data_IF_661386852912
#
_entry.id   IF_661386852912
#
_cell.length_a   1.000
_cell.length_b   1.000
_cell.length_c   1.000
_cell.angle_alpha   90.00
_cell.angle_beta   90.00
_cell.angle_gamma   90.00
#
_symmetry.space_group_name_H-M   'P 1'
#
loop_
_entity.id
_entity.type
_entity.pdbx_description
1 polymer ?
#
# COMPACT_ATOMS: atom_id res chain seq x y z
N UNK A 1 3.95 -35.11 -1.74
CA UNK A 1 5.00 -33.80 -1.39
C UNK A 1 4.34 -32.77 -1.56
N UNK A 2 4.53 -31.89 -0.45
CA UNK A 2 4.23 -30.67 -0.66
C UNK A 2 4.97 -29.44 -2.16
N UNK A 3 4.41 -29.25 -2.94
CA UNK A 3 5.07 -27.96 -3.62
C UNK A 3 5.34 -27.10 -3.06
N UNK A 4 6.42 -26.58 -2.35
CA UNK A 4 6.48 -25.44 -1.65
C UNK A 4 6.30 -24.28 -2.80
N UNK A 5 5.50 -23.52 -2.44
CA UNK A 5 4.68 -22.38 -3.03
C UNK A 5 5.78 -21.54 -3.03
N UNK A 6 6.59 -21.03 -4.19
CA UNK A 6 7.35 -20.16 -4.35
C UNK A 6 6.45 -18.91 -3.85
N UNK A 7 6.44 -18.52 -2.90
CA UNK A 7 5.49 -17.27 -2.59
C UNK A 7 6.33 -16.04 -2.94
N UNK A 8 5.76 -15.43 -4.48
CA UNK A 8 6.30 -14.55 -5.03
C UNK A 8 6.07 -12.94 -4.56
N UNK A 9 5.63 -13.25 -3.63
CA UNK A 9 6.05 -11.92 -2.90
C UNK A 9 6.06 -12.90 -1.26
N UNK A 10 7.42 -11.75 -0.90
CA UNK A 10 7.71 -11.83 0.58
C UNK A 10 7.62 -10.77 1.76
N UNK A 11 6.56 -10.82 2.55
CA UNK A 11 6.47 -9.71 3.09
C UNK A 11 7.09 -9.41 4.23
N UNK A 12 7.67 -8.20 4.63
CA UNK A 12 8.27 -7.91 5.42
C UNK A 12 7.55 -7.03 6.85
N UNK A 13 6.68 -6.71 6.18
CA UNK A 13 5.85 -5.63 7.50
C UNK A 13 4.78 -4.78 7.27
N UNK A 14 3.75 -4.58 7.53
CA UNK A 14 2.46 -4.36 7.32
C UNK A 14 2.09 -3.10 8.18
N UNK A 15 2.06 -2.17 7.45
CA UNK A 15 1.37 -0.47 8.48
C UNK A 15 -0.02 -0.79 7.79
N UNK A 16 -0.63 0.58 8.55
CA UNK A 16 -2.27 0.23 8.27
C UNK A 16 -2.46 2.15 8.17
N UNK A 17 -2.79 2.45 7.67
CA UNK A 17 -3.41 4.08 7.58
C UNK A 17 -5.14 3.94 7.49
N UNK A 18 -5.67 4.99 8.90
CA UNK A 18 -7.36 5.48 8.81
C UNK A 18 -7.15 6.43 7.41
N UNK A 19 -7.56 5.90 6.38
CA UNK A 19 -8.41 6.87 5.37
C UNK A 19 -9.51 7.97 5.56
N UNK A 20 -9.32 8.87 4.65
CA UNK A 20 -10.50 9.11 5.05
C UNK A 20 -10.51 10.00 3.88
N UNK A 21 -11.48 11.16 3.24
CA UNK A 21 -11.56 12.52 1.71
C UNK A 21 -10.59 13.69 2.35
N UNK A 22 -9.16 12.97 3.76
CA UNK A 22 -8.25 14.00 4.33
C UNK A 22 -6.95 13.44 4.06
N UNK A 23 -6.22 13.19 3.61
CA UNK A 23 -5.10 12.67 3.02
C UNK A 23 -4.21 12.27 4.48
N UNK A 24 -4.22 10.96 4.74
CA UNK A 24 -3.10 10.15 6.23
C UNK A 24 -1.84 9.82 5.40
N UNK A 25 -0.90 9.75 6.32
CA UNK A 25 0.39 8.65 5.79
C UNK A 25 0.75 8.27 7.22
N UNK A 26 1.72 7.07 6.46
CA UNK A 26 1.86 6.02 7.75
C UNK A 26 3.41 5.70 6.74
N UNK A 27 4.02 5.72 7.96
CA UNK A 27 5.50 5.10 8.00
C UNK A 27 5.41 3.60 7.36
N UNK A 28 6.21 3.22 6.47
CA UNK A 28 6.24 1.66 5.84
C UNK A 28 7.10 0.92 7.04
N UNK A 29 6.90 -0.10 7.53
CA UNK A 29 7.38 -1.11 8.32
C UNK A 29 8.22 -2.41 7.67
N UNK A 30 9.58 -2.45 8.01
CA UNK A 30 10.52 -3.49 7.20
C UNK A 30 11.17 -2.79 5.81
N UNK A 31 11.88 -4.14 4.96
CA UNK A 31 12.30 -3.57 3.77
C UNK A 31 11.92 -4.21 2.64
N UNK A 32 11.92 -3.98 1.38
CA UNK A 32 11.88 -4.20 0.08
C UNK A 32 11.54 -3.37 -0.73
N UNK A 33 11.68 -3.74 -2.11
CA UNK A 33 11.33 -2.98 -3.33
C UNK A 33 10.09 -2.76 -3.55
N UNK A 34 9.00 -3.91 -3.17
CA UNK A 34 7.82 -4.10 -3.41
C UNK A 34 7.01 -4.00 -2.32
N UNK A 35 5.38 -3.17 -2.55
CA UNK A 35 4.71 -2.53 -1.47
C UNK A 35 3.20 -3.14 -2.31
N UNK A 36 2.66 -4.46 -1.62
CA UNK A 36 1.34 -4.64 -1.53
C UNK A 36 0.51 -3.58 -0.53
N UNK A 37 -0.52 -3.36 -1.39
CA UNK A 37 -1.65 -1.97 -1.00
C UNK A 37 -2.96 -3.10 -1.17
N UNK A 38 -3.58 -3.10 -0.04
CA UNK A 38 -4.90 -3.76 0.43
C UNK A 38 -5.96 -2.17 0.75
N UNK A 39 -6.83 -2.61 0.02
CA UNK A 39 -7.62 -1.11 0.49
C UNK A 39 -9.33 -1.94 0.80
N UNK A 40 -9.15 -1.91 2.20
CA UNK A 40 -10.26 -2.60 2.75
C UNK A 40 -11.64 -1.65 3.17
N UNK A 41 -11.23 -0.20 2.71
CA UNK A 41 -12.53 0.95 2.51
C UNK A 41 -13.38 0.87 1.42
N UNK A 42 -14.87 1.09 1.95
CA UNK A 42 -16.20 0.71 0.91
C UNK A 42 -15.93 2.05 -0.27
N UNK A 43 -14.61 2.42 -0.64
CA UNK A 43 -14.70 3.62 -1.39
C UNK A 43 -13.28 3.56 -2.01
N UNK A 44 -12.83 4.31 -3.02
CA UNK A 44 -11.51 4.23 -4.00
C UNK A 44 -10.46 4.65 -2.80
N UNK A 45 -9.54 4.22 -2.75
CA UNK A 45 -8.33 4.81 -2.11
C UNK A 45 -7.19 5.41 -3.03
N UNK A 46 -6.86 6.59 -3.09
CA UNK A 46 -5.65 7.42 -4.11
C UNK A 46 -4.60 7.40 -3.07
N UNK A 47 -3.44 6.11 -3.35
CA UNK A 47 -2.37 6.05 -3.11
C UNK A 47 -1.04 6.57 -3.28
N UNK A 48 -0.15 7.08 -2.60
CA UNK A 48 1.49 7.80 -3.25
C UNK A 48 2.63 7.55 -2.05
N UNK A 49 3.57 7.04 -2.62
CA UNK A 49 4.84 6.61 -1.83
C UNK A 49 6.03 7.55 -2.01
N UNK A 50 7.15 7.46 -0.93
CA UNK A 50 7.95 8.66 -0.69
C UNK A 50 8.79 8.31 -0.02
N UNK A 51 9.47 9.53 0.61
CA UNK A 51 9.87 9.21 1.88
C UNK A 51 9.08 10.32 2.55
N UNK A 52 9.70 10.81 3.56
CA UNK A 52 8.68 11.99 4.64
C UNK A 52 8.12 12.83 3.68
N UNK A 53 6.97 13.47 4.43
CA UNK A 53 6.47 14.49 4.20
C UNK A 53 5.59 14.34 2.92
N UNK A 54 4.74 13.12 2.52
CA UNK A 54 4.21 12.54 1.31
C UNK A 54 2.41 12.62 1.60
N UNK A 55 2.07 13.34 0.39
CA UNK A 55 0.49 13.82 0.76
C UNK A 55 0.34 13.21 -0.78
N UNK A 56 -1.45 12.00 -0.53
CA UNK A 56 -1.93 11.78 -1.75
C UNK A 56 -2.46 12.34 -1.67
N UNK A 57 -3.38 12.64 -3.55
CA UNK A 57 -4.42 13.34 -3.79
C UNK A 57 -4.99 12.70 -4.86
N UNK A 58 -6.54 12.62 -4.85
CA UNK A 58 -7.40 12.43 -5.68
C UNK A 58 -7.42 11.65 -7.01
N UNK A 59 -5.75 11.76 -7.32
CA UNK A 59 -5.42 12.21 -9.05
C UNK A 59 -4.26 11.26 -8.86
N UNK A 60 -4.04 10.59 -7.89
CA UNK A 60 -2.89 9.97 -7.63
C UNK A 60 -3.56 8.31 -7.99
N UNK A 61 -2.18 7.19 -7.93
CA UNK A 61 -2.95 5.73 -8.25
C UNK A 61 -4.09 5.39 -7.54
N UNK A 62 -5.30 5.31 -7.99
CA UNK A 62 -6.36 4.66 -7.74
C UNK A 62 -6.14 2.96 -7.44
N UNK A 63 -7.15 2.83 -5.89
CA UNK A 63 -7.12 1.25 -5.29
C UNK A 63 -8.66 0.73 -5.00
N UNK A 64 -9.14 0.09 -5.77
CA UNK A 64 -10.34 0.03 -6.05
C UNK A 64 -11.24 -0.52 -4.91
N UNK A 65 -12.50 -0.43 -4.04
CA UNK A 65 -12.80 -1.37 -2.63
C UNK A 65 -12.48 -2.65 -2.52
N UNK A 66 -11.84 -2.90 -1.50
CA UNK A 66 -11.16 -4.44 -1.86
C UNK A 66 -10.49 -5.26 -2.85
N UNK A 67 -9.75 -4.38 -3.38
CA UNK A 67 -9.30 -5.12 -4.37
C UNK A 67 -7.15 -4.94 -3.54
N UNK A 68 -6.53 -5.56 -3.90
CA UNK A 68 -5.23 -5.73 -3.40
C UNK A 68 -4.30 -5.23 -4.69
N UNK A 69 -3.52 -4.22 -4.40
CA UNK A 69 -2.22 -4.15 -5.68
C UNK A 69 -1.25 -4.39 -5.37
N UNK A 70 0.09 -4.52 -6.13
CA UNK A 70 1.36 -4.71 -5.66
C UNK A 70 2.09 -3.73 -6.40
N UNK A 71 2.92 -3.12 -6.02
CA UNK A 71 3.27 -1.89 -6.78
C UNK A 71 4.79 -2.03 -6.32
N UNK A 72 5.68 -1.91 -7.36
CA UNK A 72 7.13 -1.83 -7.14
C UNK A 72 7.79 -0.04 -6.61
N UNK A 73 7.63 0.11 -5.22
CA UNK A 73 8.03 1.44 -5.17
C UNK A 73 8.98 2.19 -4.94
N UNK A 74 10.09 1.26 -4.97
CA UNK A 74 11.59 1.26 -5.05
C UNK A 74 12.47 1.14 -3.50
N UNK A 75 13.54 0.60 -3.52
CA UNK A 75 14.10 0.15 -1.88
C UNK A 75 13.97 1.67 -0.70
N UNK A 76 13.94 3.36 -1.44
CA UNK A 76 14.37 4.06 -0.94
C UNK A 76 12.60 4.87 -0.25
N UNK A 77 11.77 3.94 -0.65
CA UNK A 77 10.13 4.21 -0.14
C UNK A 77 10.28 3.87 1.36
N UNK A 78 9.69 5.05 2.01
CA UNK A 78 9.82 4.68 3.72
C UNK A 78 8.48 5.63 4.00
N UNK A 79 7.96 5.83 3.15
CA UNK A 79 6.21 6.47 3.44
C UNK A 79 5.46 6.24 2.48
N UNK A 80 4.10 5.23 3.10
CA UNK A 80 2.87 5.52 2.34
C UNK A 80 1.75 6.54 2.61
N UNK A 81 1.15 7.23 1.88
CA UNK A 81 -0.10 8.02 1.93
C UNK A 81 -1.19 7.74 1.23
N UNK A 82 -2.71 7.68 1.81
CA UNK A 82 -3.53 7.47 1.37
C UNK A 82 -4.54 8.62 1.60
N UNK A 83 -5.55 8.94 0.51
CA UNK A 83 -6.97 9.44 0.84
C UNK A 83 -8.06 8.94 -0.27
N UNK A 84 -9.21 8.47 0.54
CA UNK A 84 -10.24 8.05 0.05
C UNK A 84 -11.14 9.05 -1.07
N UNK A 85 -12.06 8.57 -1.43
CA UNK A 85 -12.48 9.48 -2.94
C UNK A 85 -13.35 9.81 -1.86
N UNK A 86 -13.89 9.08 -1.48
CA UNK A 86 -15.55 9.23 0.33
C UNK A 86 -15.33 8.33 1.56
N UNK A 87 -15.97 8.60 2.23
CA UNK A 87 -15.98 8.41 3.33
C UNK A 87 -14.88 7.82 4.48
N UNK A 88 -15.27 6.96 4.91
CA UNK A 88 -13.94 6.54 5.68
C UNK A 88 -13.37 4.82 5.68
N UNK A 89 -12.31 4.46 6.24
CA UNK A 89 -12.10 2.91 6.01
C UNK A 89 -10.52 2.80 6.48
N UNK A 90 -10.07 2.02 6.47
CA UNK A 90 -8.53 1.88 6.30
C UNK A 90 -8.08 1.27 4.94
N UNK A 91 -6.79 1.35 4.94
CA UNK A 91 -5.38 0.75 3.70
C UNK A 91 -4.26 0.62 4.51
N UNK A 92 -4.10 -0.71 4.30
CA UNK A 92 -3.02 -1.49 4.35
C UNK A 92 -2.03 -1.34 3.44
N UNK A 93 -0.73 -0.86 3.67
CA UNK A 93 0.63 -0.95 3.13
C UNK A 93 1.53 -2.33 3.64
N UNK A 94 1.78 -2.99 2.59
CA UNK A 94 2.97 -4.35 2.96
C UNK A 94 3.97 -4.03 2.24
N UNK A 95 5.55 -3.85 3.07
CA UNK A 95 6.24 -4.02 2.22
C UNK A 95 6.54 -5.61 2.24
N UNK A 96 7.81 -5.73 1.16
CA UNK A 96 8.31 -7.00 1.36
C UNK A 96 9.21 -6.89 -0.27
N UNK A 97 9.52 -8.37 -0.34
CA UNK A 97 10.16 -8.42 -1.80
C UNK A 97 9.80 -9.38 -2.53
N UNK A 98 10.04 -9.24 -4.22
CA UNK A 98 9.43 -9.96 -5.06
C UNK A 98 8.21 -9.99 -5.55
N UNK A 99 7.83 -9.93 -7.02
CA UNK A 99 7.09 -9.50 -8.01
C UNK A 99 5.91 -10.73 -8.40
N UNK A 100 4.54 -10.42 -8.58
CA UNK A 100 3.76 -11.65 -9.08
C UNK A 100 3.64 -11.02 -10.28
N UNK A 101 4.61 -12.24 -11.27
CA UNK A 101 4.41 -11.96 -13.05
C UNK A 101 3.38 -12.78 -13.08
#
# INVERSE_FOLDING_TARGET
MSSGASLPFRPAGTASVAGSTSAASVALVGGGSSVLVYNAAGAVAFVRFGMTGVTAGVRDTPVPPGARMLVDAGQLVTTASAVLGSGTGSVFFTRGDGSVY
#
